data_IF_645525620200
#
_entry.id   IF_645525620200
#
_cell.length_a   1.000
_cell.length_b   1.000
_cell.length_c   1.000
_cell.angle_alpha   90.00
_cell.angle_beta   90.00
_cell.angle_gamma   90.00
#
_symmetry.space_group_name_H-M   'P 1'
#
loop_
_entity.id
_entity.type
_entity.pdbx_description
1 polymer ?
#
# COMPACT_ATOMS: atom_id res chain seq x y z
N UNK A 1 -14.70 -7.76 -2.15
CA UNK A 1 -13.44 -8.29 -2.46
C UNK A 1 -13.32 -9.89 -2.03
N UNK A 2 -13.86 -10.42 -1.55
CA UNK A 2 -13.26 -11.68 -0.81
C UNK A 2 -14.21 -12.82 -1.75
N UNK A 3 -15.29 -12.34 -2.45
CA UNK A 3 -15.95 -13.39 -3.47
C UNK A 3 -15.20 -12.95 -4.85
N UNK A 4 -14.71 -12.00 -4.82
CA UNK A 4 -13.81 -12.20 -6.44
C UNK A 4 -12.53 -12.79 -5.90
N UNK A 5 -11.95 -12.61 -4.81
CA UNK A 5 -10.77 -13.99 -3.86
C UNK A 5 -11.44 -15.64 -4.45
N UNK A 6 -12.60 -15.84 -3.91
CA UNK A 6 -13.08 -17.27 -3.83
C UNK A 6 -13.10 -17.54 -5.42
N UNK A 7 -13.65 -16.93 -6.28
CA UNK A 7 -14.07 -16.83 -7.59
C UNK A 7 -12.61 -17.14 -8.62
N UNK A 8 -11.63 -16.69 -7.75
CA UNK A 8 -10.23 -16.71 -8.72
C UNK A 8 -9.65 -18.15 -8.07
N UNK A 9 -10.13 -18.63 -7.15
CA UNK A 9 -9.99 -19.96 -6.70
C UNK A 9 -10.28 -21.39 -7.49
N UNK A 10 -11.63 -20.69 -8.23
CA UNK A 10 -11.96 -22.07 -8.66
C UNK A 10 -11.77 -22.16 -10.39
N UNK A 11 -11.93 -23.80 -10.94
CA UNK A 11 -11.14 -23.60 -12.36
C UNK A 11 -12.07 -23.10 -12.96
N UNK A 12 -12.07 -21.49 -13.74
CA UNK A 12 -12.23 -20.37 -14.29
C UNK A 12 -11.62 -20.92 -15.73
N UNK A 13 -12.76 -20.90 -16.77
CA UNK A 13 -12.21 -20.85 -18.18
C UNK A 13 -11.32 -18.94 -18.21
N UNK A 14 -10.57 -19.13 -19.69
CA UNK A 14 -9.60 -17.98 -19.74
C UNK A 14 -11.05 -16.74 -19.86
N UNK A 15 -11.65 -16.86 -20.23
CA UNK A 15 -12.86 -15.53 -20.64
C UNK A 15 -13.23 -15.53 -19.16
N UNK A 16 -13.56 -16.28 -18.64
CA UNK A 16 -14.29 -15.49 -16.90
C UNK A 16 -12.68 -15.34 -16.24
N UNK A 17 -11.82 -15.98 -16.58
CA UNK A 17 -10.76 -15.19 -15.53
C UNK A 17 -9.98 -13.73 -16.14
N UNK A 18 -10.59 -13.57 -17.21
CA UNK A 18 -10.49 -12.16 -17.73
C UNK A 18 -11.36 -11.52 -17.52
N UNK A 19 -12.37 -11.56 -17.66
CA UNK A 19 -14.08 -10.73 -16.92
C UNK A 19 -13.45 -10.38 -15.36
N UNK A 20 -13.37 -11.06 -14.37
CA UNK A 20 -12.96 -10.65 -13.14
C UNK A 20 -12.14 -10.05 -13.02
N UNK A 21 -10.80 -10.09 -13.50
CA UNK A 21 -9.71 -8.98 -14.02
C UNK A 21 -10.10 -7.95 -13.96
N UNK A 22 -11.07 -7.48 -15.46
CA UNK A 22 -11.41 -6.52 -15.54
C UNK A 22 -12.78 -5.76 -14.59
N UNK A 23 -13.25 -6.26 -14.02
CA UNK A 23 -14.03 -6.18 -12.78
C UNK A 23 -13.49 -5.29 -11.41
N UNK A 24 -12.49 -6.59 -11.20
CA UNK A 24 -11.38 -6.04 -10.24
C UNK A 24 -10.99 -4.35 -10.55
N UNK A 25 -10.35 -4.25 -12.04
CA UNK A 25 -9.79 -2.98 -12.40
C UNK A 25 -10.99 -1.78 -12.01
N UNK A 26 -12.07 -1.83 -12.41
CA UNK A 26 -13.52 -1.49 -12.95
C UNK A 26 -13.35 -0.98 -11.13
N UNK A 27 -13.20 -1.74 -10.66
CA UNK A 27 -14.01 -1.22 -9.25
C UNK A 27 -12.50 -0.43 -8.67
N UNK A 28 -11.09 -1.05 -8.70
CA UNK A 28 -10.44 -0.12 -8.27
C UNK A 28 -10.12 1.50 -9.25
N UNK A 29 -10.74 1.78 -10.06
CA UNK A 29 -10.63 3.17 -10.70
C UNK A 29 -12.04 3.48 -9.74
N UNK A 30 -13.13 3.22 -9.62
CA UNK A 30 -14.60 3.55 -8.96
C UNK A 30 -13.87 4.12 -8.01
N UNK A 31 -13.69 3.00 -6.78
CA UNK A 31 -12.82 3.50 -6.00
C UNK A 31 -11.68 5.01 -5.74
N UNK A 32 -10.61 4.97 -6.54
CA UNK A 32 -10.05 6.26 -6.93
C UNK A 32 -10.91 7.31 -7.28
N UNK A 33 -11.85 7.24 -8.05
CA UNK A 33 -12.75 8.29 -8.86
C UNK A 33 -13.45 8.37 -7.67
N UNK A 34 -13.88 8.46 -6.53
CA UNK A 34 -15.00 8.60 -5.69
C UNK A 34 -14.11 9.31 -4.42
N UNK A 35 -12.79 8.05 -4.16
CA UNK A 35 -12.04 8.53 -3.05
C UNK A 35 -11.21 9.38 -2.81
N UNK A 36 -11.00 10.02 -4.45
CA UNK A 36 -9.42 11.05 -4.36
C UNK A 36 -10.36 12.04 -5.43
N UNK A 37 -10.27 11.45 -6.51
CA UNK A 37 -10.31 12.65 -7.76
C UNK A 37 -11.86 13.00 -7.52
N UNK A 38 -13.18 12.90 -7.20
CA UNK A 38 -14.57 13.77 -6.73
C UNK A 38 -13.67 14.66 -6.04
N UNK A 39 -13.26 14.29 -4.77
CA UNK A 39 -12.89 15.35 -3.36
C UNK A 39 -12.01 16.41 -4.15
N UNK A 40 -11.12 16.11 -5.12
CA UNK A 40 -10.19 17.05 -5.54
C UNK A 40 -10.81 18.14 -6.43
N UNK A 41 -11.95 18.78 -6.07
CA UNK A 41 -12.22 20.08 -7.24
C UNK A 41 -12.31 21.17 -6.05
N UNK A 42 -12.21 22.39 -6.51
CA UNK A 42 -11.63 23.98 -5.40
C UNK A 42 -13.51 23.56 -4.55
N UNK A 43 -12.88 24.36 -3.57
CA UNK A 43 -13.76 24.68 -2.31
C UNK A 43 -14.05 25.28 -3.19
N UNK A 44 -15.82 25.85 -3.24
CA UNK A 44 -16.67 26.99 -3.57
C UNK A 44 -16.31 28.01 -2.47
N UNK A 45 -16.04 29.04 -3.15
CA UNK A 45 -15.62 30.42 -2.21
C UNK A 45 -16.66 31.02 -1.37
N UNK A 46 -17.75 30.70 -1.75
CA UNK A 46 -19.32 30.96 -0.66
C UNK A 46 -19.53 30.05 0.53
N UNK A 47 -18.52 29.23 0.87
CA UNK A 47 -18.91 28.11 1.83
C UNK A 47 -17.11 28.33 2.63
N UNK A 48 -16.23 29.35 2.44
CA UNK A 48 -15.28 29.55 3.41
C UNK A 48 -16.12 30.02 4.52
N UNK A 49 -16.36 28.76 5.20
CA UNK A 49 -16.66 29.09 6.71
C UNK A 49 -16.33 27.97 7.42
N UNK A 50 -15.74 28.04 8.55
CA UNK A 50 -15.24 27.71 9.14
C UNK A 50 -15.77 26.31 9.90
N UNK A 51 -16.05 25.33 9.44
CA UNK A 51 -16.76 24.42 9.76
C UNK A 51 -17.80 23.59 10.05
N UNK A 52 -18.86 24.61 10.05
CA UNK A 52 -19.99 24.58 10.70
C UNK A 52 -20.96 24.90 9.66
N UNK A 53 -22.30 24.26 8.63
CA UNK A 53 -23.07 24.91 8.42
C UNK A 53 -23.92 24.85 9.28
N UNK A 54 -24.12 25.97 10.00
CA UNK A 54 -24.90 26.15 11.42
C UNK A 54 -26.94 25.98 10.97
N UNK A 55 -26.78 26.20 9.43
CA UNK A 55 -28.22 26.42 8.96
C UNK A 55 -28.51 24.75 8.34
N UNK A 56 -27.60 23.59 8.22
CA UNK A 56 -27.50 22.34 7.83
C UNK A 56 -28.52 21.47 9.15
N UNK A 57 -29.55 20.95 8.22
CA UNK A 57 -30.66 20.43 9.54
C UNK A 57 -30.16 18.74 9.61
N UNK A 58 -30.07 18.20 10.45
CA UNK A 58 -29.99 16.79 11.08
C UNK A 58 -30.03 15.90 9.96
N UNK A 59 -30.99 16.14 9.50
CA UNK A 59 -31.46 14.97 8.45
C UNK A 59 -30.79 15.04 6.58
N UNK A 60 -30.41 16.50 6.92
CA UNK A 60 -29.63 16.80 5.45
C UNK A 60 -28.23 16.22 5.50
N UNK A 61 -27.77 16.69 6.58
CA UNK A 61 -26.14 15.58 6.96
C UNK A 61 -25.92 14.13 7.47
N UNK A 62 -27.38 13.42 7.66
CA UNK A 62 -27.40 12.11 7.71
C UNK A 62 -28.18 11.37 6.04
N UNK A 63 -28.59 12.08 5.66
CA UNK A 63 -28.68 12.26 3.88
C UNK A 63 -27.10 12.13 2.92
N UNK A 64 -26.37 13.35 3.35
CA UNK A 64 -24.86 13.79 2.75
C UNK A 64 -24.13 12.49 3.51
N UNK A 65 -24.07 11.68 4.51
CA UNK A 65 -23.38 10.59 4.76
C UNK A 65 -23.79 9.92 4.16
N UNK A 66 -25.16 8.93 4.08
CA UNK A 66 -25.40 8.03 3.04
C UNK A 66 -25.16 8.45 2.19
N UNK A 67 -25.07 9.05 1.18
CA UNK A 67 -24.35 9.28 -0.43
C UNK A 67 -22.96 9.48 -0.62
N UNK A 68 -22.79 9.22 0.46
CA UNK A 68 -20.98 9.47 0.41
C UNK A 68 -20.11 10.77 -0.41
N UNK A 69 -20.96 11.67 -0.24
CA UNK A 69 -20.78 13.17 -1.28
C UNK A 69 -20.37 14.11 -0.15
N UNK A 70 -19.11 14.34 -0.14
CA UNK A 70 -19.08 15.57 0.47
C UNK A 70 -18.80 16.83 -0.24
N UNK A 71 -19.90 17.68 -0.11
CA UNK A 71 -20.48 19.11 -0.98
C UNK A 71 -18.95 19.84 -1.27
N UNK A 72 -18.05 20.05 -0.29
CA UNK A 72 -16.95 20.86 -0.18
C UNK A 72 -16.30 20.30 -0.98
N UNK A 73 -15.78 20.59 -2.16
CA UNK A 73 -13.92 20.08 -2.47
C UNK A 73 -12.87 20.44 -1.63
N UNK A 74 -11.65 19.47 -1.42
CA UNK A 74 -10.63 19.81 -0.59
C UNK A 74 -9.33 20.60 -1.04
N UNK A 75 -9.98 21.05 -2.07
CA UNK A 75 -8.61 22.19 -2.68
C UNK A 75 -8.77 23.63 -2.47
N UNK A 76 -8.25 24.49 -1.46
CA UNK A 76 -8.27 25.70 -0.64
C UNK A 76 -8.04 26.58 -2.15
N UNK A 77 -8.85 27.60 -1.78
CA UNK A 77 -8.62 29.01 -2.96
C UNK A 77 -7.35 28.91 -3.66
N UNK A 78 -6.00 29.31 -2.47
CA UNK A 78 -5.04 28.68 -2.51
C UNK A 78 -4.18 27.78 -3.69
N UNK A 79 -5.32 27.09 -4.22
CA UNK A 79 -4.73 25.61 -4.78
C UNK A 79 -4.24 24.50 -3.92
N UNK A 80 -3.91 24.51 -2.47
CA UNK A 80 -3.76 23.81 -1.64
C UNK A 80 -4.73 22.78 -1.24
N UNK A 81 -4.16 21.22 -1.24
CA UNK A 81 -4.71 20.40 -0.01
C UNK A 81 -4.30 20.85 1.31
N UNK A 82 -4.67 20.42 2.53
CA UNK A 82 -4.60 20.22 3.89
C UNK A 82 -5.05 18.92 4.19
N UNK A 83 -4.30 18.04 4.13
CA UNK A 83 -4.94 17.29 5.06
C UNK A 83 -4.58 16.98 6.48
N UNK A 84 -5.61 16.81 7.14
CA UNK A 84 -5.28 16.18 8.32
C UNK A 84 -4.70 15.17 8.64
N UNK A 85 -4.09 14.95 10.21
CA UNK A 85 -3.12 13.95 10.53
C UNK A 85 -3.41 13.91 12.28
N UNK A 86 -3.73 12.80 12.65
CA UNK A 86 -3.96 12.86 13.92
C UNK A 86 -2.73 11.82 14.97
N UNK A 87 -2.09 12.10 15.73
CA UNK A 87 -1.06 11.64 16.29
C UNK A 87 -1.41 10.74 17.36
N UNK A 88 -0.99 9.94 17.74
CA UNK A 88 -1.28 9.09 19.13
C UNK A 88 -2.89 7.97 18.48
N UNK A 89 -3.21 7.94 17.68
CA UNK A 89 -4.35 7.67 17.65
C UNK A 89 -4.28 5.69 17.50
N UNK A 90 -3.10 5.20 16.76
CA UNK A 90 -2.67 4.09 16.36
C UNK A 90 -1.60 3.20 17.34
N UNK A 91 -2.31 1.70 17.34
CA UNK A 91 -1.71 1.77 18.86
C UNK A 91 0.10 0.92 18.68
N UNK A 92 0.64 1.50 17.46
CA UNK A 92 2.20 1.66 16.88
C UNK A 92 2.74 3.01 17.59
N UNK A 93 1.64 4.14 17.78
CA UNK A 93 2.73 5.66 17.95
C UNK A 93 2.07 6.08 16.63
N UNK A 94 1.76 5.71 15.53
CA UNK A 94 1.94 6.12 14.16
C UNK A 94 0.95 7.27 13.74
N UNK A 95 1.15 8.08 12.97
CA UNK A 95 0.39 9.06 12.45
C UNK A 95 -0.23 8.51 11.92
N UNK A 96 -2.14 9.03 11.62
CA UNK A 96 -2.58 8.19 11.30
C UNK A 96 -3.15 9.22 10.26
N UNK A 97 -3.59 9.64 8.75
CA UNK A 97 -4.47 10.54 7.90
C UNK A 97 -5.78 10.70 8.14
N UNK A 98 -6.43 11.62 8.80
CA UNK A 98 -7.83 11.93 8.85
C UNK A 98 -8.31 12.73 7.71
N UNK A 99 -9.73 13.21 7.75
CA UNK A 99 -10.48 14.04 6.76
C UNK A 99 -9.90 15.47 6.61
N UNK A 100 -9.81 15.65 5.75
CA UNK A 100 -10.67 15.70 4.18
C UNK A 100 -10.51 14.28 3.53
N UNK A 101 -8.99 14.13 3.31
CA UNK A 101 -8.29 13.24 2.68
C UNK A 101 -7.43 12.45 3.30
N UNK A 102 -7.32 11.06 3.50
CA UNK A 102 -6.50 10.34 4.20
C UNK A 102 -5.17 10.23 2.59
N UNK A 103 -4.14 11.05 2.84
CA UNK A 103 -3.05 11.54 2.01
C UNK A 103 -1.66 10.45 2.34
N UNK A 104 -1.50 9.59 3.85
CA UNK A 104 -1.12 8.25 3.35
C UNK A 104 -1.12 7.36 2.62
N UNK A 105 -2.67 7.27 2.01
CA UNK A 105 -2.90 5.91 1.25
C UNK A 105 -2.97 6.91 -0.55
N UNK A 106 -2.70 7.95 -0.15
CA UNK A 106 -2.71 8.61 -1.60
C UNK A 106 -2.28 7.40 -3.06
N UNK A 107 -2.99 7.11 -4.26
CA UNK A 107 -2.55 6.48 -4.95
C UNK A 107 -1.31 6.57 -5.67
N UNK A 108 -0.53 6.09 -6.27
CA UNK A 108 0.97 6.17 -6.61
C UNK A 108 0.53 7.03 -7.98
N UNK A 109 -0.27 6.35 -8.66
CA UNK A 109 -0.41 7.19 -10.11
C UNK A 109 -1.04 8.53 -10.05
N UNK A 110 -1.64 8.97 -9.04
CA UNK A 110 -2.55 10.01 -8.80
C UNK A 110 -1.08 11.32 -7.80
N UNK A 111 -0.09 10.83 -7.63
CA UNK A 111 0.71 11.37 -6.53
C UNK A 111 1.37 12.53 -7.73
N UNK A 112 1.34 12.30 -9.00
CA UNK A 112 2.02 13.89 -10.01
C UNK A 112 1.12 14.53 -10.05
N UNK A 113 -0.35 14.79 -9.63
CA UNK A 113 -0.97 15.59 -9.52
C UNK A 113 -0.52 16.94 -8.58
N UNK A 114 0.20 16.41 -7.55
CA UNK A 114 0.97 17.19 -6.20
C UNK A 114 1.73 17.76 -6.21
N UNK A 115 2.02 19.02 -6.38
CA UNK A 115 3.25 19.66 -6.65
C UNK A 115 3.96 20.72 -5.86
N UNK A 116 5.08 20.83 -5.83
CA UNK A 116 5.60 22.04 -4.85
C UNK A 116 4.62 23.53 -5.73
N UNK A 117 5.23 24.64 -4.41
CA UNK A 117 4.62 25.97 -4.79
C UNK A 117 5.96 26.47 -5.92
N UNK A 118 5.71 27.09 -6.35
CA UNK A 118 6.19 28.14 -7.44
C UNK A 118 8.17 28.44 -6.67
N UNK A 119 9.31 27.64 -6.60
CA UNK A 119 9.54 28.37 -5.89
C UNK A 119 10.74 27.35 -5.03
N UNK A 120 9.75 26.22 -4.44
CA UNK A 120 9.99 25.57 -3.81
C UNK A 120 9.87 24.21 -4.37
N UNK A 121 10.30 23.25 -3.48
CA UNK A 121 10.42 21.85 -4.19
C UNK A 121 10.26 20.67 -3.15
N UNK A 122 9.45 19.18 -3.57
CA UNK A 122 9.30 18.38 -2.62
C UNK A 122 10.18 17.33 -2.24
N UNK A 123 10.80 17.39 -1.20
CA UNK A 123 11.75 16.72 -0.29
C UNK A 123 11.02 15.30 0.33
N UNK A 124 10.89 14.17 -0.07
CA UNK A 124 11.42 12.58 0.47
C UNK A 124 11.99 12.25 0.99
N UNK A 125 11.97 11.79 2.06
CA UNK A 125 13.13 10.73 2.96
C UNK A 125 12.43 9.65 3.50
N UNK A 126 12.92 7.82 3.05
CA UNK A 126 12.10 7.19 3.82
C UNK A 126 13.69 6.67 4.19
N UNK A 127 13.47 6.08 5.10
CA UNK A 127 14.79 5.32 5.98
C UNK A 127 14.78 4.01 5.15
N UNK A 128 15.40 3.27 4.51
CA UNK A 128 15.26 2.00 3.75
C UNK A 128 15.60 1.13 5.31
N UNK A 129 14.54 0.12 4.91
CA UNK A 129 14.50 -1.14 5.96
C UNK A 129 14.43 -0.79 6.95
N UNK A 130 14.43 0.23 7.26
CA UNK A 130 13.86 1.01 9.34
C UNK A 130 13.75 -0.28 10.00
N UNK A 131 12.65 -0.67 10.03
CA UNK A 131 12.13 -1.71 10.51
C UNK A 131 12.86 -3.14 11.17
N UNK A 132 13.30 -3.46 9.93
CA UNK A 132 14.08 -4.53 10.05
C UNK A 132 15.27 -4.56 10.71
N UNK A 133 15.92 -3.11 10.34
CA UNK A 133 17.08 -2.58 10.72
C UNK A 133 16.79 -2.92 12.72
N UNK A 134 15.96 -2.19 13.18
CA UNK A 134 15.50 -1.87 14.20
C UNK A 134 15.42 -3.65 15.18
N UNK A 135 15.31 -5.05 14.17
CA UNK A 135 14.50 -5.90 14.46
C UNK A 135 15.92 -6.68 14.55
N UNK A 136 16.80 -6.49 13.60
CA UNK A 136 17.69 -6.93 13.17
C UNK A 136 19.03 -7.12 14.42
N UNK A 137 18.81 -5.85 15.00
CA UNK A 137 19.33 -4.95 16.07
C UNK A 137 18.95 -5.44 17.42
N UNK A 138 17.98 -5.57 17.55
CA UNK A 138 17.29 -6.11 19.02
C UNK A 138 17.45 -7.37 18.95
N UNK A 139 16.96 -8.49 18.26
CA UNK A 139 17.29 -9.85 18.56
C UNK A 139 18.32 -10.42 17.64
N UNK A 140 19.31 -9.58 17.84
CA UNK A 140 20.84 -10.34 16.92
C UNK A 140 21.15 -11.05 16.07
N UNK A 141 19.87 -10.67 14.82
CA UNK A 141 19.65 -11.89 13.76
C UNK A 141 20.84 -11.59 12.83
N UNK A 142 21.96 -12.18 13.02
CA UNK A 142 23.47 -11.72 12.20
C UNK A 142 23.13 -11.98 10.95
N UNK A 143 22.28 -12.64 9.98
CA UNK A 143 22.32 -13.04 8.66
C UNK A 143 21.52 -11.37 8.12
N UNK A 144 20.57 -11.32 8.80
CA UNK A 144 20.57 -10.00 8.36
C UNK A 144 20.89 -8.73 8.60
N UNK A 145 21.92 -8.77 9.77
CA UNK A 145 22.52 -7.43 10.04
C UNK A 145 23.99 -7.73 8.95
N UNK A 146 24.70 -8.83 8.49
CA UNK A 146 25.03 -8.82 7.62
C UNK A 146 24.96 -8.31 5.92
N UNK A 147 23.66 -8.45 5.58
CA UNK A 147 22.98 -8.20 4.80
C UNK A 147 22.74 -6.76 4.62
N UNK A 148 22.41 -6.18 5.46
CA UNK A 148 22.42 -4.70 5.59
C UNK A 148 23.60 -4.18 5.70
N UNK A 149 24.43 -4.71 6.16
CA UNK A 149 25.79 -3.80 6.23
C UNK A 149 26.89 -4.28 4.58
N UNK A 150 26.23 -4.97 3.81
CA UNK A 150 26.79 -5.27 2.51
C UNK A 150 25.87 -4.47 1.92
N UNK A 151 24.95 -3.98 1.57
CA UNK A 151 23.92 -3.32 1.21
C UNK A 151 23.02 -4.79 0.02
N UNK A 152 22.93 -5.84 0.81
CA UNK A 152 22.05 -6.79 0.30
C UNK A 152 21.05 -6.41 0.29
N UNK A 153 19.99 -6.80 -0.23
CA UNK A 153 18.62 -7.06 -0.34
C UNK A 153 18.25 -8.15 1.04
N UNK A 154 17.55 -7.98 1.77
CA UNK A 154 17.44 -8.93 2.86
C UNK A 154 16.44 -9.72 2.80
N UNK A 155 15.16 -9.15 2.24
CA UNK A 155 14.02 -10.05 1.94
C UNK A 155 14.52 -11.20 0.48
N UNK A 156 15.54 -10.72 -0.04
CA UNK A 156 16.02 -12.17 -1.49
C UNK A 156 17.37 -13.01 -0.53
N UNK A 157 18.23 -11.55 -0.26
CA UNK A 157 19.17 -12.37 -0.12
C UNK A 157 19.41 -13.03 1.54
N UNK A 158 18.41 -12.92 2.63
CA UNK A 158 18.37 -14.16 3.44
C UNK A 158 16.60 -14.58 3.23
N UNK A 159 15.69 -14.50 3.08
CA UNK A 159 14.64 -14.53 3.27
C UNK A 159 14.30 -15.81 2.15
N UNK A 160 14.28 -14.66 0.77
CA UNK A 160 13.74 -15.24 -0.85
C UNK A 160 14.78 -16.95 -0.56
N UNK A 161 15.93 -16.57 -0.18
CA UNK A 161 17.14 -17.96 0.07
C UNK A 161 16.94 -18.71 0.52
N UNK A 162 16.34 -18.44 2.27
CA UNK A 162 16.20 -19.55 2.98
C UNK A 162 15.01 -20.29 2.13
N UNK A 163 14.17 -19.59 2.09
CA UNK A 163 12.75 -20.49 1.37
C UNK A 163 12.82 -21.04 0.06
N UNK A 164 13.77 -20.51 -0.58
CA UNK A 164 13.58 -20.88 -1.96
C UNK A 164 14.80 -21.47 -2.35
N UNK A 165 15.71 -21.25 -2.06
CA UNK A 165 17.15 -21.52 -2.01
C UNK A 165 17.66 -21.52 -3.95
N UNK A 166 18.37 -22.70 -4.34
CA UNK A 166 18.52 -22.44 -5.82
C UNK A 166 18.01 -22.08 -6.40
N UNK A 167 16.21 -22.66 -6.05
CA UNK A 167 15.02 -22.02 -7.07
C UNK A 167 14.94 -20.93 -7.39
N UNK A 168 15.08 -19.48 -6.32
CA UNK A 168 15.16 -18.41 -6.39
C UNK A 168 16.49 -17.72 -7.61
N UNK A 169 17.93 -18.50 -7.44
CA UNK A 169 19.08 -17.77 -8.39
C UNK A 169 18.31 -18.45 -9.59
N UNK A 170 17.86 -19.78 -9.67
CA UNK A 170 17.62 -20.13 -11.39
C UNK A 170 16.43 -18.83 -12.18
N UNK A 171 15.59 -18.76 -10.97
CA UNK A 171 14.67 -17.49 -11.40
C UNK A 171 14.97 -15.94 -11.78
N UNK A 172 15.82 -15.57 -11.02
CA UNK A 172 16.71 -14.58 -10.50
C UNK A 172 17.57 -14.22 -11.70
N UNK A 173 17.83 -15.46 -12.58
CA UNK A 173 19.10 -15.26 -13.00
C UNK A 173 20.62 -14.99 -12.80
N UNK A 174 20.93 -14.73 -11.80
CA UNK A 174 21.66 -14.35 -11.09
C UNK A 174 22.04 -14.83 -9.79
N UNK A 175 23.74 -15.12 -9.81
CA UNK A 175 23.90 -15.35 -8.12
C UNK A 175 23.83 -14.72 -7.09
N UNK A 176 23.52 -15.65 -5.74
CA UNK A 176 23.78 -14.79 -4.59
C UNK A 176 25.20 -14.27 -4.23
N UNK A 177 25.25 -12.83 -3.99
CA UNK A 177 23.97 -12.13 -2.80
C UNK A 177 23.68 -11.21 -3.77
N UNK A 178 22.11 -11.02 -4.04
CA UNK A 178 21.50 -9.58 -4.65
C UNK A 178 21.44 -8.23 -3.75
N UNK A 179 22.09 -7.70 -4.57
CA UNK A 179 21.87 -5.89 -4.06
C UNK A 179 20.87 -5.35 -4.13
N UNK A 180 20.75 -4.38 -2.69
CA UNK A 180 19.39 -2.98 -2.69
C UNK A 180 19.03 -2.73 -3.77
N UNK A 181 17.58 -2.71 -4.25
CA UNK A 181 17.14 -1.90 -5.71
C UNK A 181 17.44 -2.76 -6.72
N UNK A 182 18.13 -4.01 -6.63
CA UNK A 182 18.17 -4.97 -7.43
C UNK A 182 16.77 -5.30 -8.30
N UNK A 183 15.76 -5.02 -9.69
CA UNK A 183 14.65 -5.80 -9.71
C UNK A 183 14.48 -6.87 -10.63
N UNK A 184 13.75 -7.85 -10.32
CA UNK A 184 13.48 -8.69 -10.81
C UNK A 184 12.17 -8.71 -11.65
N UNK A 185 11.98 -9.99 -12.45
CA UNK A 185 10.33 -10.10 -13.22
C UNK A 185 10.81 -11.31 -13.01
N UNK A 186 8.91 -11.80 -13.25
CA UNK A 186 8.50 -13.40 -13.25
C UNK A 186 8.51 -13.68 -12.03
N UNK A 187 8.95 -14.62 -11.92
CA UNK A 187 9.06 -15.84 -10.95
C UNK A 187 9.69 -15.04 -9.46
N UNK A 188 10.91 -14.69 -10.03
CA UNK A 188 12.28 -14.30 -8.85
C UNK A 188 10.82 -13.26 -8.65
N UNK A 189 10.26 -12.25 -8.93
CA UNK A 189 9.53 -11.24 -8.23
C UNK A 189 9.02 -11.58 -7.45
N UNK A 190 7.89 -12.69 -7.61
CA UNK A 190 6.93 -13.33 -6.97
C UNK A 190 7.75 -14.17 -5.62
N UNK A 191 8.49 -14.76 -5.95
CA UNK A 191 9.37 -15.38 -4.65
C UNK A 191 9.64 -14.10 -3.48
N UNK A 192 10.23 -12.86 -4.40
CA UNK A 192 10.56 -11.55 -3.20
C UNK A 192 9.17 -11.61 -2.97
N UNK A 193 8.44 -10.93 -3.18
CA UNK A 193 7.21 -10.11 -2.79
C UNK A 193 6.75 -11.44 -1.60
N UNK A 194 6.58 -12.75 -1.94
CA UNK A 194 6.30 -13.69 -0.93
C UNK A 194 7.06 -13.47 -0.09
N UNK A 195 8.31 -13.63 0.10
CA UNK A 195 9.61 -13.29 1.16
C UNK A 195 9.40 -12.25 2.12
N UNK A 196 8.98 -11.04 0.88
CA UNK A 196 8.68 -9.93 1.99
C UNK A 196 7.23 -9.97 2.88
N UNK A 197 6.35 -10.50 2.29
CA UNK A 197 5.07 -11.08 3.21
C UNK A 197 5.86 -11.78 4.22
N UNK A 198 6.04 -13.19 4.05
CA UNK A 198 6.89 -14.29 4.97
C UNK A 198 7.22 -13.10 6.53
N UNK A 199 8.48 -12.58 6.04
CA UNK A 199 9.54 -12.06 7.03
C UNK A 199 8.68 -11.08 7.88
N UNK A 200 7.56 -10.23 7.17
CA UNK A 200 7.31 -9.54 8.02
C UNK A 200 5.58 -10.25 8.91
N UNK A 201 5.29 -11.18 8.55
CA UNK A 201 4.43 -11.77 9.25
C UNK A 201 4.81 -12.11 10.32
N UNK A 202 6.28 -12.63 10.07
CA UNK A 202 6.71 -13.12 11.23
C UNK A 202 7.22 -12.20 12.43
N UNK A 203 7.72 -10.76 11.77
CA UNK A 203 8.38 -9.85 12.75
C UNK A 203 6.92 -9.15 13.18
N UNK A 204 5.95 -9.60 13.11
CA UNK A 204 4.99 -9.07 14.05
C UNK A 204 4.03 -10.49 14.57
N UNK A 205 4.83 -11.65 14.89
CA UNK A 205 4.30 -12.72 15.62
C UNK A 205 3.45 -13.64 14.84
N UNK A 206 3.31 -13.54 13.76
CA UNK A 206 2.58 -14.32 12.83
C UNK A 206 2.68 -16.15 13.29
N UNK A 207 2.15 -16.88 13.54
CA UNK A 207 2.39 -18.83 13.82
C UNK A 207 2.82 -19.23 12.27
N UNK A 208 3.53 -20.20 12.42
CA UNK A 208 3.69 -21.08 11.46
C UNK A 208 2.16 -21.55 10.25
N UNK A 209 1.38 -21.61 11.11
CA UNK A 209 0.06 -21.39 10.36
C UNK A 209 -0.88 -20.61 9.20
N UNK A 210 -0.07 -19.48 9.81
CA UNK A 210 -0.23 -18.10 9.29
C UNK A 210 0.73 -17.68 7.87
N UNK A 211 1.75 -18.56 8.33
CA UNK A 211 2.88 -18.79 7.42
C UNK A 211 2.69 -19.30 6.26
N UNK A 212 2.41 -20.80 6.57
CA UNK A 212 1.86 -21.76 5.51
C UNK A 212 0.36 -20.95 4.77
N UNK A 213 -0.23 -20.62 5.59
CA UNK A 213 -1.26 -19.81 4.71
C UNK A 213 -1.04 -19.21 3.70
N UNK A 214 -0.29 -18.38 4.11
CA UNK A 214 0.37 -17.52 3.29
C UNK A 214 0.82 -17.18 1.60
N UNK A 215 1.55 -18.76 1.94
CA UNK A 215 2.45 -19.26 0.64
C UNK A 215 1.77 -20.16 -0.06
N UNK A 216 1.08 -20.65 0.69
CA UNK A 216 0.03 -21.50 -0.19
C UNK A 216 -1.45 -20.86 -0.85
N UNK A 217 -1.86 -19.65 -0.57
CA UNK A 217 -2.62 -18.98 -1.35
C UNK A 217 -2.03 -17.85 -1.87
N UNK A 218 -0.67 -17.63 -2.55
CA UNK A 218 -0.17 -16.89 -3.18
C UNK A 218 0.34 -18.02 -4.41
N UNK A 219 0.32 -19.03 -4.32
CA UNK A 219 0.49 -20.30 -5.34
C UNK A 219 -0.78 -20.45 -5.98
N UNK A 220 -2.09 -20.33 -5.58
CA UNK A 220 -3.27 -20.24 -6.02
C UNK A 220 -3.77 -18.63 -7.16
N UNK A 221 -3.10 -18.15 -6.39
CA UNK A 221 -3.63 -16.51 -7.54
C UNK A 221 -2.83 -16.61 -9.33
N UNK A 222 -2.16 -17.71 -9.18
CA UNK A 222 -0.98 -17.57 -10.14
C UNK A 222 -1.51 -19.04 -11.02
N UNK A 223 -1.83 -19.67 -10.23
CA UNK A 223 -1.70 -21.06 -11.02
C UNK A 223 -2.64 -20.65 -12.94
N UNK A 224 -1.69 -20.95 -13.73
CA UNK A 224 -1.46 -21.07 -15.25
C UNK A 224 -1.37 -22.52 -15.22
#
# INVERSE_FOLDING_TARGET
DDVMRVLLRTELTVPQRRLIRELRRYRGLMKQLGTYIVKLRPQDQTTVDMGWDDDETFEEREERKKRGYSKKGIVWPDGRMRPGYNAHVTVTGRLSSSKPINAQNFPKNLRAMIVAQPGNVLLGADPDQLELRIAAGRWDLQKYKEALANNWDPHTSVTAYAVFGKAFEKAAGSPFPWMTGTKFDGDAHRMRQLSKIIQYAFQYKAGVETGHRIITSTELEDGS
#
